data_IF_966356016842
#
_entry.id   IF_966356016842
#
_cell.length_a   1.000
_cell.length_b   1.000
_cell.length_c   1.000
_cell.angle_alpha   90.00
_cell.angle_beta   90.00
_cell.angle_gamma   90.00
#
_symmetry.space_group_name_H-M   'P 1'
#
loop_
_entity.id
_entity.type
_entity.pdbx_description
1 polymer ?
#
# COMPACT_ATOMS: atom_id res chain seq x y z
N UNK A 1 -15.94 12.06 -2.01
CA UNK A 1 -15.69 10.36 -1.71
C UNK A 1 -16.37 9.51 -2.82
N UNK A 2 -17.57 9.31 -3.37
CA UNK A 2 -17.96 8.48 -4.38
C UNK A 2 -16.93 8.20 -5.23
N UNK A 3 -16.69 9.50 -6.02
CA UNK A 3 -16.13 9.01 -7.14
C UNK A 3 -14.42 8.18 -6.87
N UNK A 4 -13.92 8.75 -5.94
CA UNK A 4 -12.57 8.32 -5.58
C UNK A 4 -12.98 6.85 -4.75
N UNK A 5 -13.46 6.41 -4.49
CA UNK A 5 -14.15 4.80 -4.08
C UNK A 5 -14.17 4.28 -5.47
N UNK A 6 -15.16 4.48 -6.29
CA UNK A 6 -15.18 3.90 -7.74
C UNK A 6 -13.84 4.25 -8.62
N UNK A 7 -13.39 4.81 -8.53
CA UNK A 7 -12.26 4.41 -9.33
C UNK A 7 -10.86 3.72 -8.92
N UNK A 8 -10.79 3.47 -7.47
CA UNK A 8 -9.80 2.75 -6.52
C UNK A 8 -10.47 1.53 -6.65
N UNK A 9 -11.81 0.96 -6.71
CA UNK A 9 -12.40 -0.24 -7.06
C UNK A 9 -12.16 -1.13 -8.71
N UNK A 10 -12.45 0.22 -9.46
CA UNK A 10 -11.86 -0.29 -10.77
C UNK A 10 -10.63 -0.72 -11.02
N UNK A 11 -9.85 -0.13 -10.55
CA UNK A 11 -8.34 -0.16 -10.72
C UNK A 11 -7.87 -1.24 -9.92
N UNK A 12 -8.51 -1.76 -8.81
CA UNK A 12 -8.13 -2.95 -8.48
C UNK A 12 -8.52 -4.43 -8.97
N UNK A 13 -9.60 -4.07 -9.85
CA UNK A 13 -10.08 -4.83 -10.39
C UNK A 13 -9.62 -5.43 -12.02
N UNK A 14 -8.92 -4.13 -12.50
CA UNK A 14 -8.09 -4.08 -13.54
C UNK A 14 -6.66 -4.57 -13.57
N UNK A 15 -6.18 -4.42 -12.21
CA UNK A 15 -4.66 -4.66 -11.93
C UNK A 15 -4.89 -6.21 -12.21
N UNK A 16 -4.11 -6.85 -12.58
CA UNK A 16 -3.49 -8.05 -12.97
C UNK A 16 -2.83 -8.36 -13.51
N UNK A 17 -1.41 -8.44 -12.73
CA UNK A 17 0.31 -8.56 -12.87
C UNK A 17 -0.12 -10.22 -13.05
N UNK A 18 0.78 -9.92 -14.72
CA UNK A 18 1.29 -11.19 -14.78
C UNK A 18 3.04 -11.43 -14.18
N UNK A 19 3.64 -10.32 -13.98
CA UNK A 19 5.15 -10.50 -13.38
C UNK A 19 5.57 -10.80 -12.10
N UNK A 20 6.61 -11.24 -11.67
CA UNK A 20 6.85 -11.26 -10.11
C UNK A 20 6.85 -9.88 -9.54
N UNK A 21 6.33 -9.78 -8.33
CA UNK A 21 6.25 -8.17 -7.54
C UNK A 21 7.15 -8.38 -6.41
N UNK A 22 8.00 -6.82 -6.03
CA UNK A 22 8.46 -7.02 -4.93
C UNK A 22 7.25 -5.62 -4.07
N UNK A 23 7.19 -6.39 -2.70
CA UNK A 23 6.20 -5.19 -2.17
C UNK A 23 6.91 -4.29 -1.35
N UNK A 24 6.47 -3.07 -1.25
CA UNK A 24 7.45 -1.72 -0.42
C UNK A 24 6.09 -1.07 0.40
N UNK A 25 7.23 -0.65 1.83
CA UNK A 25 5.96 -0.36 2.65
C UNK A 25 7.54 0.84 3.38
N UNK A 26 6.70 1.59 4.13
CA UNK A 26 7.42 2.61 4.66
C UNK A 26 6.35 3.17 5.70
N UNK A 27 6.40 3.90 6.99
CA UNK A 27 5.25 4.73 7.84
C UNK A 27 5.68 6.05 7.77
N UNK A 28 5.02 6.40 7.40
CA UNK A 28 4.81 7.96 7.51
C UNK A 28 3.68 8.53 8.58
N UNK A 29 4.18 9.68 9.45
CA UNK A 29 3.30 10.17 10.39
C UNK A 29 2.54 11.56 9.91
N UNK A 30 1.40 11.61 9.35
CA UNK A 30 0.61 12.18 8.44
C UNK A 30 -0.42 13.21 9.17
N UNK A 31 -0.74 14.15 9.20
CA UNK A 31 -2.09 14.70 9.75
C UNK A 31 -3.20 13.67 9.11
N UNK A 32 -4.29 13.91 9.84
CA UNK A 32 -5.74 12.82 9.69
C UNK A 32 -6.21 13.73 8.88
N UNK A 33 -7.15 13.58 7.93
CA UNK A 33 -8.27 13.70 6.73
C UNK A 33 -9.01 14.97 7.62
N UNK A 34 -9.39 14.36 8.53
CA UNK A 34 -10.49 14.50 9.05
C UNK A 34 -10.34 15.36 10.79
N UNK A 35 -9.22 15.77 11.14
CA UNK A 35 -8.32 16.67 11.62
C UNK A 35 -7.38 16.79 12.26
N UNK A 36 -6.84 17.87 13.42
CA UNK A 36 -5.26 18.03 13.58
C UNK A 36 -4.54 17.14 14.40
N UNK A 37 -5.19 15.72 13.81
CA UNK A 37 -4.12 14.81 14.57
C UNK A 37 -3.51 13.95 14.17
N UNK A 38 -1.85 13.66 14.20
CA UNK A 38 -0.87 12.96 13.64
C UNK A 38 -1.24 11.55 13.50
N UNK A 39 -1.20 10.75 12.52
CA UNK A 39 -2.00 9.48 12.62
C UNK A 39 -0.75 8.75 11.72
N UNK A 40 -0.49 7.56 12.18
CA UNK A 40 0.60 6.77 11.25
C UNK A 40 -0.51 6.17 10.32
N UNK A 41 0.21 6.79 8.96
CA UNK A 41 -0.15 5.79 7.32
C UNK A 41 1.30 5.23 7.17
N UNK A 42 0.81 3.70 6.66
CA UNK A 42 1.11 3.09 6.08
C UNK A 42 0.78 3.06 4.12
N UNK A 43 1.59 3.57 3.98
CA UNK A 43 1.58 3.34 1.98
C UNK A 43 2.60 1.96 1.79
N UNK A 44 1.56 1.47 0.85
CA UNK A 44 2.04 0.12 0.04
C UNK A 44 1.95 0.13 -0.76
N UNK A 45 2.82 -0.57 -1.70
CA UNK A 45 2.97 -0.53 -3.12
C UNK A 45 3.62 -1.31 -3.82
N UNK A 46 3.49 -2.05 -5.11
CA UNK A 46 4.38 -3.18 -5.47
C UNK A 46 4.79 -2.76 -6.46
N UNK A 47 6.00 -2.96 -7.20
CA UNK A 47 7.01 -3.05 -8.20
C UNK A 47 7.11 -4.19 -8.94
N UNK A 48 7.32 -4.47 -10.27
CA UNK A 48 8.02 -5.42 -10.93
C UNK A 48 8.34 -5.44 -12.81
N UNK A 49 8.87 -5.56 -12.97
CA UNK A 49 8.90 -5.48 -14.69
C UNK A 49 7.73 -4.45 -15.26
N UNK A 50 7.96 -3.21 -15.21
CA UNK A 50 7.34 -1.91 -15.61
C UNK A 50 6.35 -1.46 -15.17
N UNK A 51 5.72 -2.56 -13.54
CA UNK A 51 4.68 -2.23 -12.82
C UNK A 51 5.34 -1.32 -11.49
N UNK A 52 4.63 -0.46 -11.55
CA UNK A 52 4.67 0.51 -10.00
C UNK A 52 3.10 0.97 -9.62
N UNK A 53 3.09 0.14 -8.90
CA UNK A 53 1.03 0.47 -8.39
C UNK A 53 1.03 1.11 -6.54
N UNK A 54 0.70 1.67 -6.01
CA UNK A 54 -0.12 1.92 -4.91
C UNK A 54 -0.81 1.02 -4.79
N UNK A 55 -1.35 0.28 -4.11
CA UNK A 55 -2.30 -0.70 -3.12
C UNK A 55 -3.07 0.01 -2.27
N UNK A 56 -2.63 0.59 -0.79
CA UNK A 56 -3.34 0.84 -0.19
C UNK A 56 -2.25 1.74 0.64
N UNK A 57 -2.99 2.71 1.57
CA UNK A 57 -2.67 3.95 2.22
C UNK A 57 -3.05 3.79 3.86
N UNK A 58 -3.53 2.48 4.20
CA UNK A 58 -3.92 2.18 5.54
C UNK A 58 -3.71 3.26 6.65
N UNK A 59 -4.49 3.45 7.55
CA UNK A 59 -4.61 4.57 8.97
C UNK A 59 -3.91 3.43 9.71
N UNK A 60 -2.65 3.36 10.87
CA UNK A 60 -2.73 2.87 11.46
C UNK A 60 -2.85 3.12 13.22
N UNK A 61 -3.37 2.55 13.77
CA UNK A 61 -3.28 3.12 15.34
C UNK A 61 -2.20 3.48 16.08
N UNK A 62 -0.78 2.87 15.93
CA UNK A 62 0.12 2.50 16.06
C UNK A 62 1.04 2.23 15.23
N UNK A 63 2.14 2.95 14.94
CA UNK A 63 3.59 2.22 13.91
C UNK A 63 4.11 0.95 14.58
N UNK A 64 3.60 -0.27 14.78
CA UNK A 64 4.49 -0.94 15.40
C UNK A 64 4.57 -2.25 14.10
N UNK A 65 5.69 -2.53 14.75
CA UNK A 65 6.27 -3.82 13.82
C UNK A 65 5.23 -4.54 13.16
N UNK A 66 4.06 -5.60 14.09
CA UNK A 66 3.23 -6.01 13.89
C UNK A 66 1.95 -5.65 12.93
N UNK A 67 1.92 -4.16 13.84
CA UNK A 67 0.52 -3.57 12.93
C UNK A 67 0.86 -3.33 11.13
N UNK A 68 2.20 -2.82 10.98
CA UNK A 68 2.71 -2.62 10.30
C UNK A 68 2.64 -4.22 8.74
N UNK A 69 2.94 -5.10 9.62
CA UNK A 69 3.29 -6.39 9.01
C UNK A 69 1.64 -7.04 8.87
N UNK A 70 0.74 -6.67 9.63
CA UNK A 70 -0.68 -6.91 9.17
C UNK A 70 -1.12 -6.06 8.63
N UNK A 71 -0.90 -4.98 8.18
CA UNK A 71 -1.63 -4.27 6.83
C UNK A 71 -1.42 -4.23 5.76
N UNK A 72 0.08 -5.14 5.43
CA UNK A 72 0.37 -5.42 4.41
C UNK A 72 0.07 -6.53 3.88
N UNK A 73 0.46 -7.45 4.92
CA UNK A 73 -0.81 -9.06 4.50
C UNK A 73 -2.23 -8.66 4.20
N UNK A 74 -2.41 -7.75 4.87
CA UNK A 74 -4.46 -7.86 4.44
C UNK A 74 -4.44 -7.13 3.10
N UNK A 75 -3.23 -6.26 3.06
CA UNK A 75 -3.37 -5.70 1.62
C UNK A 75 -3.13 -6.48 0.29
N UNK A 76 -2.01 -7.53 0.61
CA UNK A 76 -1.87 -8.46 -0.67
C UNK A 76 -2.91 -9.66 -0.69
N UNK A 77 -3.68 -10.43 0.41
CA UNK A 77 -4.84 -11.07 0.67
C UNK A 77 -5.98 -10.23 -0.44
N UNK A 78 -5.75 -9.08 -0.06
CA UNK A 78 -7.49 -8.34 -0.42
C UNK A 78 -7.24 -7.79 -2.08
N UNK A 79 -6.04 -7.71 -2.55
CA UNK A 79 -5.74 -7.60 -4.19
C UNK A 79 -5.31 -9.07 -4.71
N UNK A 80 -5.11 -10.31 -4.33
CA UNK A 80 -4.98 -11.47 -4.57
C UNK A 80 -4.06 -10.96 -4.82
N UNK A 81 -2.92 -10.79 -4.65
CA UNK A 81 -1.54 -11.10 -5.24
C UNK A 81 -0.48 -12.12 -4.73
N UNK A 82 -1.15 -13.05 -3.59
CA UNK A 82 0.04 -13.71 -2.80
C UNK A 82 0.71 -14.68 -3.66
N UNK A 83 0.40 -15.33 -4.58
CA UNK A 83 1.62 -16.12 -5.80
C UNK A 83 2.53 -14.92 -6.43
N UNK A 84 2.20 -13.87 -6.61
CA UNK A 84 2.82 -12.79 -7.54
C UNK A 84 4.22 -12.45 -6.52
N UNK A 85 3.59 -12.43 -5.30
CA UNK A 85 4.91 -11.50 -4.43
C UNK A 85 6.14 -12.82 -4.15
N UNK A 86 7.33 -12.38 -4.77
CA UNK A 86 8.48 -12.21 -4.47
C UNK A 86 9.53 -12.21 -3.99
N UNK A 87 9.03 -11.00 -3.43
CA UNK A 87 10.35 -10.02 -2.45
C UNK A 87 9.55 -9.22 -1.36
N UNK A 88 9.98 -8.86 -0.46
CA UNK A 88 9.21 -7.75 0.25
C UNK A 88 11.05 -6.71 0.55
N UNK A 89 10.87 -5.31 0.74
CA UNK A 89 11.83 -4.37 0.33
C UNK A 89 11.22 -3.23 1.60
N UNK A 90 11.99 -3.16 2.72
CA UNK A 90 11.71 -2.33 3.82
C UNK A 90 12.28 -1.25 3.22
N UNK A 91 12.62 -0.21 2.05
CA UNK A 91 13.85 0.93 1.72
C UNK A 91 13.00 1.98 1.62
N UNK A 92 13.51 3.03 2.34
CA UNK A 92 13.41 3.88 2.13
C UNK A 92 12.75 4.87 1.10
N UNK A 93 11.68 5.15 0.76
CA UNK A 93 11.00 5.54 -0.39
C UNK A 93 11.60 7.25 -1.20
N UNK A 94 12.79 6.96 -1.58
CA UNK A 94 13.16 8.08 -2.04
C UNK A 94 12.54 8.80 -3.32
N UNK A 95 11.84 8.02 -4.13
CA UNK A 95 11.05 8.24 -5.15
C UNK A 95 9.94 8.33 -5.56
N UNK A 96 8.70 8.16 -4.55
CA UNK A 96 7.36 8.60 -4.38
C UNK A 96 7.71 9.88 -3.60
N UNK A 97 7.41 11.22 -4.28
CA UNK A 97 6.50 12.00 -4.26
C UNK A 97 5.33 11.97 -4.72
N UNK A 98 4.12 12.12 -3.40
CA UNK A 98 2.87 11.96 -3.15
C UNK A 98 2.68 13.48 -3.90
#
# INVERSE_FOLDING_TARGET
MKQRKRVAESLKKEFQPNTPLTVHWDGKLIEDITGHKTVDRLPILVSGQGVDQLLAVPKLSHGTGEACASAVYDTIVSWNLGDKIKCFASTPLRSIQV
#
